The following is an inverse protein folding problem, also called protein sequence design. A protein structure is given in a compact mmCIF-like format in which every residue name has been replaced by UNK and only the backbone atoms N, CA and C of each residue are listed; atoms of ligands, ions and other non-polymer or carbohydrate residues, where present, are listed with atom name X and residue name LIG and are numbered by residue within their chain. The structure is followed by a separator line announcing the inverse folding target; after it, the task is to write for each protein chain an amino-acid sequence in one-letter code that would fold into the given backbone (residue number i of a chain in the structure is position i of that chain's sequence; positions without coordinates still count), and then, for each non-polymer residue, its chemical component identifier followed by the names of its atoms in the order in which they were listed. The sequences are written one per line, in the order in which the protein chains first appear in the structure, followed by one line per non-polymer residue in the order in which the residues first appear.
data_IF_780648731874
#
_entry.id   IF_780648731874
#
_cell.length_a   1.000
_cell.length_b   1.000
_cell.length_c   1.000
_cell.angle_alpha   90.00
_cell.angle_beta   90.00
_cell.angle_gamma   90.00
#
_symmetry.space_group_name_H-M   'P 1'
#
loop_
_entity.id
_entity.type
_entity.pdbx_description
1 polymer ?
#
# COMPACT_ATOMS: atom_id res chain seq x y z
N UNK A 1 10.25 -4.86 -14.16
CA UNK A 1 9.82 -6.48 -13.44
C UNK A 1 9.93 -6.58 -11.97
N UNK A 2 8.62 -7.05 -11.30
CA UNK A 2 9.11 -7.74 -10.54
C UNK A 2 9.61 -9.19 -9.60
N UNK A 3 10.49 -9.47 -8.85
CA UNK A 3 11.27 -10.25 -8.58
C UNK A 3 11.02 -10.26 -6.99
N UNK A 4 11.02 -12.15 -6.94
CA UNK A 4 10.02 -12.62 -5.87
C UNK A 4 11.76 -13.51 -5.13
N UNK A 5 12.13 -12.60 -4.22
CA UNK A 5 13.21 -12.46 -3.23
C UNK A 5 13.37 -13.71 -2.66
N UNK A 6 12.35 -14.03 -2.05
CA UNK A 6 12.15 -14.85 -0.52
C UNK A 6 10.60 -15.38 -0.25
N UNK A 7 10.72 -16.46 0.64
CA UNK A 7 9.65 -17.00 1.23
C UNK A 7 8.94 -17.68 0.05
N UNK A 8 7.98 -18.30 0.52
CA UNK A 8 6.92 -19.79 0.38
C UNK A 8 5.57 -19.28 -0.67
N UNK A 9 5.58 -17.49 -1.03
CA UNK A 9 4.46 -17.70 -1.64
C UNK A 9 5.22 -17.55 -3.22
N UNK A 10 4.29 -17.54 -3.85
CA UNK A 10 4.59 -16.95 -5.71
C UNK A 10 3.92 -15.38 -5.89
N UNK A 11 3.83 -14.97 -7.07
CA UNK A 11 2.96 -13.50 -7.04
C UNK A 11 1.46 -13.92 -6.84
N UNK A 12 0.79 -14.80 -7.49
CA UNK A 12 -0.18 -15.37 -7.63
C UNK A 12 -0.80 -15.05 -5.89
N UNK A 13 -0.06 -16.24 -5.26
CA UNK A 13 -0.29 -15.86 -4.02
C UNK A 13 -0.12 -15.17 -3.00
N UNK A 14 0.84 -13.74 -3.17
CA UNK A 14 0.90 -12.50 -2.62
C UNK A 14 -0.24 -11.51 -3.20
N UNK A 15 -0.66 -11.67 -3.87
CA UNK A 15 -1.26 -10.92 -4.92
C UNK A 15 -2.92 -11.36 -3.88
N UNK A 16 -3.33 -12.80 -3.93
CA UNK A 16 -4.44 -13.25 -3.19
C UNK A 16 -4.19 -12.93 -1.70
N UNK A 17 -3.12 -12.85 -0.84
CA UNK A 17 -3.09 -12.16 0.26
C UNK A 17 -2.82 -10.92 0.55
N UNK A 18 -2.86 -9.98 -0.78
CA UNK A 18 -2.70 -8.52 -0.41
C UNK A 18 -4.28 -8.10 -0.94
N UNK A 19 -5.04 -8.86 -1.49
CA UNK A 19 -6.49 -8.72 -1.85
C UNK A 19 -7.52 -8.98 -0.47
N UNK A 20 -7.24 -10.15 0.23
CA UNK A 20 -7.87 -10.29 1.45
C UNK A 20 -7.31 -9.68 2.71
N UNK A 21 -6.43 -9.12 2.51
CA UNK A 21 -6.17 -8.14 4.11
C UNK A 21 -5.70 -6.76 3.87
N UNK A 22 -7.23 -5.95 4.30
CA UNK A 22 -7.56 -4.99 3.86
C UNK A 22 -7.03 -4.23 5.45
N UNK A 23 -5.69 -4.36 5.64
CA UNK A 23 -4.88 -3.12 6.86
C UNK A 23 -4.28 -2.62 6.01
N UNK A 24 -3.63 -1.48 6.76
CA UNK A 24 -3.08 -0.51 6.16
C UNK A 24 -1.46 -0.93 5.88
N UNK A 25 -1.06 -0.47 4.54
CA UNK A 25 0.48 -0.45 3.90
C UNK A 25 1.51 0.43 5.18
N UNK A 26 2.18 -0.38 5.40
CA UNK A 26 3.25 0.17 6.11
C UNK A 26 4.53 0.83 5.44
N UNK A 27 4.74 1.90 4.87
CA UNK A 27 5.21 2.63 3.45
C UNK A 27 6.10 3.25 3.94
N UNK A 28 7.28 3.11 3.64
CA UNK A 28 8.77 3.57 4.11
C UNK A 28 9.82 4.71 2.69
N UNK A 29 9.69 6.05 3.28
CA UNK A 29 9.89 6.62 1.99
C UNK A 29 11.73 7.41 2.44
N UNK A 30 12.65 7.93 1.78
CA UNK A 30 13.64 8.31 2.25
C UNK A 30 13.42 10.08 1.73
N UNK A 31 14.54 10.63 2.53
CA UNK A 31 14.48 11.79 3.05
C UNK A 31 15.86 12.02 3.16
N UNK A 32 16.24 13.62 3.93
CA UNK A 32 17.31 13.99 3.85
C UNK A 32 17.53 13.44 5.70
N UNK A 33 16.47 13.95 6.28
CA UNK A 33 16.38 13.30 7.82
C UNK A 33 16.56 11.48 8.07
N UNK A 34 16.48 11.17 7.18
CA UNK A 34 16.54 9.52 6.98
C UNK A 34 14.84 8.76 6.52
N UNK A 35 14.68 7.65 6.55
CA UNK A 35 13.74 7.15 5.86
C UNK A 35 12.22 7.24 7.54
N UNK A 36 11.44 7.36 6.75
CA UNK A 36 10.27 7.91 7.01
C UNK A 36 9.07 6.86 7.08
N UNK A 37 8.55 6.06 7.98
CA UNK A 37 7.63 5.04 7.72
C UNK A 37 5.99 5.83 8.03
N UNK A 38 5.22 5.62 7.45
CA UNK A 38 3.91 5.62 7.05
C UNK A 38 2.96 4.92 6.79
N UNK A 39 1.44 4.72 7.67
CA UNK A 39 0.25 3.92 7.64
C UNK A 39 -0.46 4.40 6.66
N UNK A 40 -1.02 3.78 5.39
CA UNK A 40 -1.55 4.40 4.49
C UNK A 40 -2.55 3.64 3.95
N UNK A 41 -4.16 3.73 3.99
CA UNK A 41 -4.76 2.29 3.07
C UNK A 41 -4.37 2.39 1.83
N UNK A 42 -4.37 1.20 1.24
CA UNK A 42 -3.82 0.91 -0.24
C UNK A 42 -4.77 -0.10 -0.74
N UNK A 43 -5.05 -0.01 -2.11
CA UNK A 43 -5.87 -1.34 -2.94
C UNK A 43 -4.68 -1.57 -4.04
N UNK A 44 -4.77 -3.28 -4.02
CA UNK A 44 -3.76 -3.60 -4.75
C UNK A 44 -4.45 -3.96 -6.02
N UNK A 45 -3.82 -3.99 -7.11
CA UNK A 45 -4.38 -4.46 -8.90
C UNK A 45 -3.22 -5.53 -9.23
N UNK A 46 -3.42 -6.92 -8.70
CA UNK A 46 -2.30 -7.38 -8.51
C UNK A 46 -1.28 -6.99 -7.53
N UNK A 47 0.35 -6.96 -7.82
CA UNK A 47 1.31 -6.69 -7.05
C UNK A 47 1.23 -5.29 -6.73
N UNK A 48 0.44 -4.40 -7.60
CA UNK A 48 0.59 -3.15 -8.00
C UNK A 48 -0.41 -2.73 -6.84
N UNK A 49 0.32 -1.71 -5.87
CA UNK A 49 -0.22 -1.47 -5.03
C UNK A 49 -0.46 0.15 -5.61
N UNK A 50 -1.70 0.73 -5.34
CA UNK A 50 -2.26 2.40 -5.04
C UNK A 50 -2.88 2.70 -4.01
N UNK A 51 -2.26 3.96 -3.49
CA UNK A 51 -2.41 5.29 -2.21
C UNK A 51 -3.30 6.46 -2.99
N UNK A 52 -3.60 7.01 -1.60
CA UNK A 52 -3.78 8.53 -2.10
C UNK A 52 -2.91 9.40 -0.86
N UNK A 53 -2.76 10.29 -1.34
CA UNK A 53 -2.10 11.24 -0.12
C UNK A 53 -2.72 13.03 -0.30
N UNK A 54 -2.31 13.72 0.35
CA UNK A 54 -2.21 15.51 0.40
C UNK A 54 -1.45 15.84 -0.60
N UNK A 55 -1.68 15.90 -2.00
CA UNK A 55 -0.21 16.96 -2.90
C UNK A 55 0.45 17.53 -2.05
N UNK A 56 0.13 18.57 -0.85
CA UNK A 56 1.01 19.16 -0.10
C UNK A 56 1.76 18.17 0.96
N UNK A 57 1.16 16.83 1.14
CA UNK A 57 1.97 15.99 2.42
C UNK A 57 3.34 16.04 2.21
N UNK A 58 4.15 15.73 3.50
CA UNK A 58 5.33 15.50 4.02
C UNK A 58 5.82 14.26 2.22
N UNK A 59 4.87 13.23 2.44
CA UNK A 59 4.73 11.84 1.76
C UNK A 59 5.25 12.00 0.53
N UNK A 60 4.32 12.84 -0.23
CA UNK A 60 4.07 13.32 -1.84
C UNK A 60 5.29 13.86 -1.99
N UNK A 61 6.23 14.96 -0.88
CA UNK A 61 7.13 15.51 -1.14
C UNK A 61 8.40 14.75 -1.24
N UNK A 62 8.46 13.75 -0.41
CA UNK A 62 9.35 12.76 -0.29
C UNK A 62 9.72 12.28 -1.51
N UNK A 63 8.31 11.66 -1.95
CA UNK A 63 8.39 10.78 -3.37
C UNK A 63 8.55 11.59 -4.70
N UNK A 64 8.43 12.85 -5.16
CA UNK A 64 8.72 13.68 -5.81
C UNK A 64 10.37 13.97 -6.08
N UNK A 65 10.81 13.65 -4.50
CA UNK A 65 12.05 14.08 -4.64
C UNK A 65 13.80 12.65 -4.77
N UNK A 66 12.44 11.61 -4.11
CA UNK A 66 13.25 10.11 -4.36
C UNK A 66 12.30 9.05 -4.31
N UNK A 67 11.89 8.49 -5.73
CA UNK A 67 10.92 7.52 -5.56
C UNK A 67 10.92 5.98 -5.07
N UNK A 68 12.02 5.70 -4.46
CA UNK A 68 12.59 4.79 -4.28
C UNK A 68 11.52 4.24 -3.14
N UNK A 69 10.66 3.01 -2.59
CA UNK A 69 10.62 2.90 -1.31
C UNK A 69 10.30 1.29 -0.89
N UNK A 70 10.47 1.32 -0.12
CA UNK A 70 9.96 -0.33 0.86
C UNK A 70 8.62 -0.33 1.45
N UNK A 71 7.74 -1.01 1.39
CA UNK A 71 6.75 -1.54 2.27
C UNK A 71 7.02 -2.84 2.78
N UNK A 72 5.60 -2.33 4.07
CA UNK A 72 5.02 -4.05 4.56
C UNK A 72 3.42 -3.59 4.55
N UNK A 73 2.79 -5.06 4.35
CA UNK A 73 1.78 -5.22 4.49
C UNK A 73 1.46 -7.08 5.52
N UNK A 74 1.34 -6.87 6.84
CA UNK A 74 1.33 -8.28 7.43
C UNK A 74 0.41 -7.76 8.94
N UNK A 75 0.36 -9.34 8.89
CA UNK A 75 -0.90 -9.46 9.75
C UNK A 75 -0.68 -9.69 10.99
N UNK A 76 -0.83 -9.24 12.26
CA UNK A 76 -0.64 -8.34 13.81
C UNK A 76 -1.50 -9.89 14.58
N UNK A 77 -1.81 -10.39 14.04
CA UNK A 77 -2.78 -11.79 15.07
C UNK A 77 -2.43 -12.84 14.69
N UNK A 78 -1.88 -13.70 15.22
CA UNK A 78 -1.45 -15.30 14.54
C UNK A 78 -2.20 -15.74 13.93
N UNK A 79 -1.79 -16.56 13.11
CA UNK A 79 -0.58 -16.94 12.69
C UNK A 79 0.24 -15.40 11.77
N UNK A 80 1.28 -15.39 12.22
CA UNK A 80 1.82 -13.82 11.66
C UNK A 80 2.02 -14.74 10.05
N UNK A 81 1.87 -13.74 9.46
CA UNK A 81 2.51 -13.80 7.80
C UNK A 81 1.62 -12.48 7.35
N UNK A 82 2.49 -12.42 6.50
CA UNK A 82 2.61 -11.02 5.53
C UNK A 82 3.66 -10.64 4.40
N UNK A 83 3.66 -9.80 3.40
CA UNK A 83 4.38 -9.33 2.39
C UNK A 83 5.32 -8.24 2.65
N UNK A 84 6.35 -8.00 2.48
CA UNK A 84 7.36 -6.92 2.30
C UNK A 84 8.30 -6.53 0.80
N UNK A 85 8.42 -5.82 0.74
CA UNK A 85 9.12 -5.20 -0.72
C UNK A 85 9.92 -3.86 -1.13
N UNK A 86 10.51 -3.94 -2.12
CA UNK A 86 10.86 -2.60 -2.48
C UNK A 86 9.66 -2.30 -3.67
N UNK A 87 10.23 -1.33 -4.22
CA UNK A 87 9.46 -0.81 -5.48
C UNK A 87 9.68 1.05 -6.16
N UNK A 88 9.11 1.36 -6.44
CA UNK A 88 9.00 2.83 -7.23
C UNK A 88 7.82 3.15 -6.99
N UNK A 89 7.62 4.52 -6.64
CA UNK A 89 6.53 5.25 -6.54
C UNK A 89 6.51 6.27 -7.42
N UNK A 90 4.83 6.32 -7.83
CA UNK A 90 5.11 7.28 -9.31
C UNK A 90 3.67 8.17 -8.42
N UNK A 91 4.06 9.55 -8.63
CA UNK A 91 2.56 10.42 -8.46
C UNK A 91 1.85 10.65 -9.50
N UNK A 92 0.19 10.41 -9.44
CA UNK A 92 -0.69 10.36 -10.54
C UNK A 92 -1.98 11.25 -10.32
N UNK A 93 -1.66 12.63 -10.82
CA UNK A 93 -2.86 13.33 -10.49
C UNK A 93 -4.70 12.43 -11.35
N UNK A 94 -4.31 12.48 -12.49
CA UNK A 94 -5.30 11.54 -13.33
C UNK A 94 -6.27 10.12 -12.89
N UNK A 95 -5.55 9.61 -12.03
CA UNK A 95 -6.05 8.32 -10.96
C UNK A 95 -6.75 8.56 -9.84
N UNK A 96 -6.28 9.95 -9.33
CA UNK A 96 -7.03 9.76 -8.02
C UNK A 96 -8.48 9.86 -7.46
N UNK A 97 -9.45 9.76 -8.33
CA UNK A 97 -10.46 9.51 -8.25
C UNK A 97 -10.92 8.41 -8.12
N UNK A 98 -10.77 7.65 -8.93
CA UNK A 98 -10.94 5.70 -8.83
C UNK A 98 -10.06 5.36 -8.13
N UNK A 99 -8.64 6.40 -7.53
CA UNK A 99 -8.07 5.17 -6.40
C UNK A 99 -8.70 5.58 -5.22
N UNK A 100 -9.38 6.82 -4.72
CA UNK A 100 -9.56 7.15 -3.76
C UNK A 100 -11.04 6.25 -3.44
N UNK A 101 -12.01 6.21 -4.60
CA UNK A 101 -13.37 5.09 -4.20
C UNK A 101 -12.94 4.08 -4.27
N UNK A 102 -11.49 3.52 -5.06
CA UNK A 102 -11.16 2.24 -4.49
C UNK A 102 -11.08 1.85 -3.02
N UNK A 103 -10.35 2.73 -2.56
CA UNK A 103 -10.11 2.51 -0.83
C UNK A 103 -10.92 2.90 -0.25
N UNK A 104 -11.44 3.88 -0.63
CA UNK A 104 -12.92 3.61 0.07
C UNK A 104 -14.22 2.83 0.81
N UNK A 105 -13.74 2.29 -0.64
CA UNK A 105 -15.04 0.73 -0.63
C UNK A 105 -14.59 -0.32 0.19
N UNK A 106 -13.05 -0.24 -0.09
CA UNK A 106 -11.90 -1.12 0.38
C UNK A 106 -12.18 -1.57 1.99
N UNK A 107 -11.73 0.07 2.69
CA UNK A 107 -11.78 0.14 4.01
C UNK A 107 -12.97 0.19 4.81
N UNK A 108 -14.32 0.91 4.34
CA UNK A 108 -15.76 1.85 4.66
C UNK A 108 -17.02 0.96 3.96
N UNK A 109 -16.49 0.34 2.81
CA UNK A 109 -18.14 -0.24 2.52
C UNK A 109 -18.15 0.25 1.55
N UNK A 110 -19.50 0.05 0.61
CA UNK A 110 -20.29 0.77 -0.44
C UNK A 110 -21.43 1.89 0.69
N UNK A 111 -21.56 1.99 1.51
CA UNK A 111 -22.56 3.07 2.14
C UNK A 111 -21.69 4.37 2.11
N UNK A 112 -22.07 5.76 2.34
CA UNK A 112 -22.32 6.76 2.59
C UNK A 112 -22.00 7.01 3.93
N UNK A 113 -20.66 7.47 4.40
CA UNK A 113 -20.54 7.86 5.84
C UNK A 113 -19.82 9.16 6.05
N UNK A 114 -20.06 9.63 6.93
CA UNK A 114 -19.33 11.40 6.96
C UNK A 114 -18.32 11.29 6.74
N UNK A 115 -17.08 10.16 6.79
CA UNK A 115 -15.48 10.00 6.41
C UNK A 115 -15.70 9.89 5.36
N UNK A 116 -16.47 9.05 4.23
CA UNK A 116 -15.99 8.77 2.82
C UNK A 116 -16.83 10.31 2.37
N UNK A 117 -17.57 11.19 2.32
CA UNK A 117 -18.04 12.45 1.90
C UNK A 117 -16.77 13.14 2.18
N UNK A 118 -16.08 13.38 3.53
CA UNK A 118 -15.26 14.30 3.90
C UNK A 118 -14.10 14.06 2.84
N UNK A 119 -13.64 12.81 2.89
CA UNK A 119 -12.30 12.39 1.85
C UNK A 119 -12.66 12.90 0.17
N UNK A 120 -13.85 12.50 -0.10
CA UNK A 120 -14.16 12.65 -1.50
C UNK A 120 -14.39 13.97 -2.15
N UNK A 121 -14.58 14.94 -0.64
CA UNK A 121 -14.68 16.33 -1.11
C UNK A 121 -13.56 17.23 -0.87
N UNK A 122 -12.46 16.42 -1.07
CA UNK A 122 -10.94 16.86 -0.64
C UNK A 122 -9.94 16.11 -2.24
N UNK A 123 -10.90 15.48 -2.76
CA UNK A 123 -10.26 14.85 -4.23
C UNK A 123 -9.20 15.95 -4.98
N UNK A 124 -9.59 17.10 -5.20
CA UNK A 124 -8.94 18.55 -5.78
C UNK A 124 -7.35 18.62 -5.42
N UNK A 125 -7.34 18.25 -3.90
CA UNK A 125 -6.09 18.25 -3.36
C UNK A 125 -5.30 16.90 -2.95
N UNK A 126 -5.86 15.59 -3.40
CA UNK A 126 -5.60 14.38 -3.14
C UNK A 126 -4.42 13.69 -4.39
N UNK A 127 -3.58 13.25 -4.36
CA UNK A 127 -2.48 12.70 -5.81
C UNK A 127 -2.67 11.12 -5.36
N UNK A 128 -2.47 10.07 -6.38
CA UNK A 128 -3.10 8.84 -6.18
C UNK A 128 -1.28 8.61 -6.07
N UNK A 129 -1.07 7.97 -5.65
CA UNK A 129 0.56 6.85 -5.42
C UNK A 129 0.15 5.47 -6.22
N UNK A 130 1.25 5.13 -7.42
CA UNK A 130 0.88 3.81 -7.67
C UNK A 130 2.52 3.48 -7.50
N UNK A 131 2.38 2.35 -6.80
CA UNK A 131 3.93 1.90 -5.93
C UNK A 131 3.86 0.42 -6.76
N UNK A 132 5.32 0.14 -8.26
CA UNK A 132 5.10 -0.54 -8.60
C UNK A 132 6.37 -1.73 -7.96
N UNK A 133 6.25 -2.95 -7.39
CA UNK A 133 7.46 -3.80 -6.54
C UNK A 133 8.04 -4.06 -7.31
N UNK A 134 9.46 -3.91 -7.36
CA UNK A 134 10.42 -4.83 -7.98
C UNK A 134 11.13 -5.85 -7.46
N UNK A 135 11.29 -6.03 -5.70
CA UNK A 135 11.24 -7.34 -5.02
C UNK A 135 9.85 -7.25 -4.17
N UNK A 136 9.76 -8.48 -4.26
CA UNK A 136 8.30 -9.22 -3.28
C UNK A 136 9.53 -10.17 -2.09
N UNK A 137 9.14 -10.28 -0.81
CA UNK A 137 9.28 -11.35 0.03
C UNK A 137 8.10 -11.83 0.67
N UNK A 138 7.85 -12.83 1.01
CA UNK A 138 6.62 -13.12 2.31
C UNK A 138 7.07 -13.96 2.74
N UNK A 139 6.35 -14.62 3.98
CA UNK A 139 6.49 -15.09 5.39
C UNK A 139 5.24 -15.53 5.57
N UNK A 140 5.62 -16.85 6.07
CA UNK A 140 4.58 -17.71 7.14
C UNK A 140 4.38 -18.69 7.54
N UNK A 141 4.02 -17.73 8.58
CA UNK A 141 4.41 -18.75 10.21
C UNK A 141 3.55 -19.84 10.95
N UNK A 142 2.30 -19.90 9.77
CA UNK A 142 1.16 -20.93 10.41
C UNK A 142 1.60 -22.39 10.90
N UNK A 143 2.68 -22.65 9.52
CA UNK A 143 2.79 -23.90 10.32
C UNK A 143 3.89 -24.21 11.37
N UNK A 144 4.16 -23.42 11.95
CA UNK A 144 5.15 -23.10 13.03
C UNK A 144 4.31 -22.98 14.49
N UNK A 145 2.77 -22.14 14.12
CA UNK A 145 1.89 -21.47 15.49
C UNK A 145 0.43 -22.55 15.45
N UNK A 146 0.48 -23.30 14.64
CA UNK A 146 -0.39 -24.72 14.77
C UNK A 146 0.22 -25.76 15.79
N UNK A 147 -0.57 -26.15 17.08
CA UNK A 147 -0.66 -26.85 17.98
C UNK A 147 -1.59 -28.06 17.58
#
# INVERSE_FOLDING_TARGET
MTTISSGPWDEIQIAEFLTETAIPIRLASNGSSGPLVQSLWFWPNGVELWCCTQDSSVLARRLSKDDRVGFEVAADTPPYRGVRGTGVAELLKGDVDATLRHLITRYQGHEKTQLSEWLLSRIDSEVAIRITPRTLSSWDYSPRMTK
#
